data_IF_895582661375
#
_entry.id   IF_895582661375
#
_cell.length_a   1.000
_cell.length_b   1.000
_cell.length_c   1.000
_cell.angle_alpha   90.00
_cell.angle_beta   90.00
_cell.angle_gamma   90.00
#
_symmetry.space_group_name_H-M   'P 1'
#
loop_
_entity.id
_entity.type
_entity.pdbx_description
1 polymer ?
#
# COMPACT_ATOMS: atom_id res chain seq x y z
N UNK A 1 15.62 11.77 -6.84
CA UNK A 1 14.13 10.86 -6.46
C UNK A 1 13.72 9.90 -8.02
N UNK A 2 13.49 8.29 -7.14
CA UNK A 2 13.06 7.95 -8.51
C UNK A 2 11.49 7.51 -8.05
N UNK A 3 10.41 7.94 -8.92
CA UNK A 3 9.00 7.78 -8.29
C UNK A 3 8.21 8.84 -8.04
N UNK A 4 6.72 8.43 -7.47
CA UNK A 4 6.38 7.12 -7.54
C UNK A 4 5.96 6.88 -8.82
N UNK A 5 6.28 5.59 -8.82
CA UNK A 5 6.08 4.66 -9.82
C UNK A 5 6.02 3.22 -9.78
N UNK A 6 5.37 2.17 -10.35
CA UNK A 6 5.15 0.69 -10.14
C UNK A 6 6.65 0.48 -9.79
N UNK A 7 6.24 -0.68 -9.21
CA UNK A 7 7.30 -1.40 -8.73
C UNK A 7 7.87 -2.38 -9.83
N UNK A 8 9.11 -2.22 -10.33
CA UNK A 8 9.57 -3.54 -11.30
C UNK A 8 10.59 -4.51 -10.51
N UNK A 9 10.65 -5.60 -11.58
CA UNK A 9 11.28 -7.00 -10.89
C UNK A 9 12.79 -6.25 -10.43
N UNK A 10 13.55 -5.60 -10.90
CA UNK A 10 15.03 -5.13 -10.55
C UNK A 10 14.56 -4.42 -8.91
N UNK A 11 13.26 -3.64 -8.39
CA UNK A 11 12.81 -3.34 -7.18
C UNK A 11 12.11 -4.43 -6.56
N UNK A 12 12.22 -4.99 -6.68
CA UNK A 12 11.76 -6.37 -5.40
C UNK A 12 12.44 -6.62 -4.34
N UNK A 13 13.28 -6.64 -4.61
CA UNK A 13 14.14 -7.22 -3.31
C UNK A 13 14.51 -6.10 -2.38
N UNK A 14 14.76 -4.94 -3.03
CA UNK A 14 15.03 -3.81 -1.94
C UNK A 14 13.86 -3.46 -1.43
N UNK A 15 12.26 -3.33 -2.10
CA UNK A 15 11.36 -3.47 -1.49
C UNK A 15 10.45 -3.99 -0.60
N UNK A 16 10.90 -5.28 -0.41
CA UNK A 16 10.78 -6.81 0.55
C UNK A 16 12.11 -6.25 1.30
N UNK A 17 12.84 -5.89 1.29
CA UNK A 17 13.86 -5.74 2.60
C UNK A 17 13.43 -4.19 3.79
N UNK A 18 12.66 -3.05 2.81
CA UNK A 18 12.18 -2.42 3.34
C UNK A 18 10.45 -2.64 4.68
N UNK A 19 9.90 -3.52 3.63
CA UNK A 19 8.66 -3.79 3.91
C UNK A 19 9.10 -4.94 5.39
N UNK A 20 9.75 -5.97 5.35
CA UNK A 20 10.03 -6.59 6.20
C UNK A 20 10.58 -6.39 7.79
N UNK A 21 11.53 -5.06 7.09
CA UNK A 21 12.35 -4.30 8.49
C UNK A 21 11.28 -3.36 8.85
N UNK A 22 10.32 -3.01 8.24
CA UNK A 22 8.88 -2.37 9.14
C UNK A 22 8.15 -3.17 9.79
N UNK A 23 7.95 -4.50 9.28
CA UNK A 23 6.80 -4.92 9.58
C UNK A 23 7.08 -6.22 10.49
N UNK A 24 8.73 -7.40 10.14
CA UNK A 24 8.90 -8.30 10.54
C UNK A 24 10.14 -7.95 10.95
N UNK A 25 10.73 -7.28 11.50
CA UNK A 25 11.86 -7.20 12.65
C UNK A 25 12.07 -7.82 13.76
N UNK A 26 13.32 -8.67 13.74
CA UNK A 26 13.20 -9.59 14.81
C UNK A 26 12.28 -10.84 14.84
N UNK A 27 11.83 -11.05 13.89
CA UNK A 27 10.57 -12.71 13.60
C UNK A 27 11.21 -13.26 12.23
N UNK A 28 10.70 -14.81 12.29
CA UNK A 28 11.12 -15.35 11.48
C UNK A 28 9.99 -15.38 10.12
N UNK A 29 9.24 -14.01 10.45
CA UNK A 29 8.00 -14.14 9.08
C UNK A 29 8.64 -12.93 7.92
N UNK A 30 8.35 -13.64 6.58
CA UNK A 30 8.54 -12.51 5.72
C UNK A 30 6.95 -12.29 5.21
N UNK A 31 7.15 -10.93 4.96
CA UNK A 31 5.83 -10.91 4.38
C UNK A 31 5.61 -11.25 2.99
N UNK A 32 6.58 -11.95 1.91
CA UNK A 32 6.03 -12.34 0.63
C UNK A 32 4.99 -13.17 1.07
N UNK A 33 5.27 -14.13 1.90
CA UNK A 33 4.67 -15.56 2.56
C UNK A 33 3.62 -15.39 3.16
N UNK A 34 3.50 -14.50 4.11
CA UNK A 34 2.34 -13.91 4.23
C UNK A 34 1.49 -13.40 3.75
N UNK A 35 1.58 -12.62 2.97
CA UNK A 35 0.65 -12.19 2.30
C UNK A 35 1.06 -12.49 0.56
N UNK A 36 0.48 -13.26 0.09
CA UNK A 36 1.12 -13.99 -1.66
C UNK A 36 0.35 -13.06 -2.55
N UNK A 37 -0.79 -12.37 -1.99
CA UNK A 37 -1.67 -11.85 -2.68
C UNK A 37 -1.33 -10.61 -3.49
N UNK A 38 -0.40 -9.96 -2.52
CA UNK A 38 0.17 -8.66 -2.54
C UNK A 38 1.37 -8.80 -3.53
N UNK A 39 2.28 -9.76 -3.12
CA UNK A 39 2.97 -9.59 -3.50
C UNK A 39 4.18 -10.71 -4.19
N UNK A 40 2.79 -11.09 -4.96
CA UNK A 40 3.09 -12.03 -6.25
C UNK A 40 3.52 -11.19 -7.54
N UNK A 41 4.35 -11.64 -8.46
CA UNK A 41 4.49 -11.13 -9.73
C UNK A 41 4.04 -10.32 -10.57
N UNK A 42 2.53 -11.27 -10.42
CA UNK A 42 1.78 -10.33 -11.50
C UNK A 42 0.90 -9.00 -10.81
N UNK A 43 1.52 -8.74 -9.47
CA UNK A 43 0.87 -7.03 -8.89
C UNK A 43 1.91 -6.50 -8.78
N UNK A 44 3.39 -6.48 -9.56
CA UNK A 44 3.80 -4.95 -9.79
C UNK A 44 3.82 -4.28 -10.30
N UNK A 45 2.80 -3.67 -10.84
CA UNK A 45 2.15 -2.58 -11.11
C UNK A 45 1.42 -2.08 -10.29
N UNK A 46 0.24 -2.57 -9.22
CA UNK A 46 -0.19 -2.38 -7.86
C UNK A 46 0.63 -1.87 -6.66
N UNK A 47 1.54 -2.03 -7.01
CA UNK A 47 3.07 -1.74 -5.94
C UNK A 47 3.59 -0.54 -6.37
N UNK A 48 3.29 0.94 -5.45
CA UNK A 48 3.79 2.15 -6.12
C UNK A 48 5.02 2.30 -5.12
N UNK A 49 6.21 2.80 -5.31
CA UNK A 49 7.30 2.61 -5.10
C UNK A 49 8.13 3.95 -5.15
N UNK A 50 8.79 4.58 -4.04
CA UNK A 50 9.67 5.75 -4.49
C UNK A 50 10.82 5.21 -3.82
N UNK A 51 11.94 5.41 -4.75
CA UNK A 51 13.57 4.79 -4.86
C UNK A 51 14.46 6.20 -4.49
N UNK A 52 15.30 6.91 -3.92
CA UNK A 52 16.41 7.41 -2.94
C UNK A 52 17.48 6.51 -3.21
N UNK A 53 18.82 7.16 -4.08
CA UNK A 53 19.65 5.96 -3.93
C UNK A 53 20.23 5.30 -4.35
N UNK A 54 19.08 4.62 -5.23
CA UNK A 54 18.77 3.08 -5.58
C UNK A 54 18.02 1.75 -4.75
N UNK A 55 17.82 2.43 -3.82
CA UNK A 55 16.86 1.99 -2.62
C UNK A 55 15.56 2.40 -2.75
N UNK A 56 14.45 1.57 -2.73
CA UNK A 56 13.24 1.69 -2.47
C UNK A 56 13.61 2.35 -1.08
N UNK A 57 12.37 3.60 -0.59
CA UNK A 57 12.37 3.95 0.49
C UNK A 57 10.95 4.09 0.58
N UNK A 58 9.83 4.04 0.13
CA UNK A 58 8.83 4.41 -0.03
C UNK A 58 7.75 3.41 -0.68
N UNK A 59 6.87 2.53 -0.15
CA UNK A 59 6.07 1.76 -0.92
C UNK A 59 4.11 2.04 -0.31
N UNK A 60 3.71 2.04 -1.31
CA UNK A 60 1.82 1.52 -0.95
C UNK A 60 1.66 0.85 -2.16
N UNK A 61 1.25 -0.15 -1.67
CA UNK A 61 0.27 -1.14 -2.96
C UNK A 61 -1.40 -0.82 -2.68
N UNK A 62 -1.71 -1.21 -3.79
CA UNK A 62 -2.96 -0.83 -4.49
C UNK A 62 -3.78 -2.44 -5.06
N UNK A 63 -3.92 -3.20 -4.05
CA UNK A 63 -4.47 -4.44 -4.63
C UNK A 63 -5.27 -4.59 -5.17
N UNK A 64 -6.10 -4.81 -6.52
CA UNK A 64 -7.12 -5.11 -6.78
C UNK A 64 -8.66 -5.85 -6.30
N UNK A 65 -9.22 -5.62 -5.32
CA UNK A 65 -10.42 -6.42 -4.63
C UNK A 65 -11.82 -6.24 -5.58
N UNK A 66 -12.82 -6.99 -5.67
CA UNK A 66 -14.09 -7.46 -5.81
C UNK A 66 -14.48 -7.24 -4.30
N UNK A 67 -15.94 -6.08 -4.31
CA UNK A 67 -16.52 -5.77 -2.76
C UNK A 67 -18.46 -5.79 -3.82
N UNK A 68 -18.94 -6.83 -2.18
CA UNK A 68 -20.51 -6.74 -2.62
C UNK A 68 -20.90 -5.44 -2.21
N UNK A 69 -22.01 -4.71 -3.21
CA UNK A 69 -22.97 -3.72 -2.23
C UNK A 69 -24.18 -3.96 -2.99
N UNK A 70 -24.93 -3.88 -1.51
CA UNK A 70 -26.66 -4.32 -2.33
C UNK A 70 -26.04 -5.29 -3.71
N UNK A 71 -26.02 -6.66 -3.54
CA UNK A 71 -26.08 -7.43 -4.97
C UNK A 71 -24.73 -6.61 -5.81
N UNK A 72 -24.47 -6.17 -6.11
CA UNK A 72 -23.80 -5.76 -6.81
C UNK A 72 -22.06 -5.79 -6.77
N UNK A 73 -21.06 -6.11 -7.61
CA UNK A 73 -20.17 -5.95 -7.28
C UNK A 73 -19.35 -5.11 -8.39
N UNK A 74 -18.00 -4.30 -7.05
CA UNK A 74 -17.75 -3.05 -7.32
C UNK A 74 -16.12 -3.44 -7.54
N UNK A 75 -15.47 -3.10 -8.12
CA UNK A 75 -13.78 -3.26 -8.21
C UNK A 75 -13.30 -2.10 -6.96
N UNK A 76 -12.56 -2.57 -5.99
CA UNK A 76 -11.96 -1.55 -5.19
C UNK A 76 -10.25 -1.45 -5.08
N UNK A 77 -9.46 -0.78 -4.76
CA UNK A 77 -8.37 -0.56 -4.29
C UNK A 77 -8.22 -0.80 -2.72
N UNK A 78 -7.58 -2.41 -2.54
CA UNK A 78 -7.11 -2.21 -1.35
C UNK A 78 -5.44 -1.58 -0.97
N UNK A 79 -6.02 -0.93 0.14
CA UNK A 79 -4.61 -0.15 0.72
C UNK A 79 -3.87 -1.03 1.63
N UNK A 80 -2.83 -1.75 1.68
CA UNK A 80 -1.64 -1.88 2.71
C UNK A 80 -0.76 -1.93 2.61
N UNK A 81 0.57 -2.58 3.77
CA UNK A 81 1.53 -2.48 3.58
C UNK A 81 2.01 -1.16 3.59
N UNK A 82 1.36 -0.38 3.88
CA UNK A 82 2.21 1.13 3.84
C UNK A 82 3.33 1.95 4.61
N UNK A 83 4.35 1.82 4.26
CA UNK A 83 5.42 2.16 4.72
C UNK A 83 6.53 3.24 4.16
N UNK A 84 7.33 3.88 4.94
CA UNK A 84 8.09 5.00 4.52
C UNK A 84 9.37 4.38 5.08
N UNK A 85 10.54 4.38 4.94
CA UNK A 85 11.90 4.06 5.50
C UNK A 85 12.17 5.30 6.54
N UNK A 86 12.94 5.20 7.62
CA UNK A 86 12.88 6.18 9.21
C UNK A 86 13.83 7.01 8.69
N UNK A 87 14.47 7.06 8.48
CA UNK A 87 15.36 7.96 7.87
C UNK A 87 14.81 9.55 6.82
N UNK A 88 13.50 8.42 5.92
CA UNK A 88 12.71 9.38 5.12
C UNK A 88 11.70 9.80 4.86
N UNK A 89 11.58 10.02 6.89
CA UNK A 89 9.54 10.06 7.16
C UNK A 89 9.53 11.99 7.24
N UNK A 90 8.31 11.90 7.29
CA UNK A 90 8.05 13.42 7.55
C UNK A 90 8.12 14.27 6.60
N UNK A 91 8.49 13.65 4.61
CA UNK A 91 8.86 14.30 3.64
C UNK A 91 7.75 14.28 2.81
N UNK A 92 6.95 13.57 3.11
CA UNK A 92 5.48 13.53 2.28
C UNK A 92 5.98 12.19 1.36
N UNK A 93 6.82 11.68 1.32
CA UNK A 93 6.93 10.28 0.46
C UNK A 93 5.83 9.27 0.48
N UNK A 94 5.25 8.67 1.59
CA UNK A 94 4.15 8.20 1.90
C UNK A 94 2.96 8.96 1.25
N UNK A 95 2.55 10.21 1.17
CA UNK A 95 1.76 10.72 0.76
C UNK A 95 1.60 10.43 -0.90
N UNK A 96 2.58 10.96 -1.67
CA UNK A 96 3.22 10.82 -2.58
C UNK A 96 3.06 9.67 -3.61
N UNK A 97 3.19 8.54 -2.96
CA UNK A 97 3.14 6.99 -3.10
C UNK A 97 1.14 6.62 -2.97
N UNK A 98 0.64 7.25 -1.95
CA UNK A 98 -0.52 7.16 -2.16
C UNK A 98 -1.59 8.11 -2.97
N UNK A 99 -0.99 9.14 -3.37
CA UNK A 99 -1.73 9.85 -4.33
C UNK A 99 -1.40 8.86 -5.85
N UNK A 100 -0.53 8.65 -5.97
CA UNK A 100 -0.56 7.74 -7.25
C UNK A 100 -0.77 6.19 -7.62
N UNK A 101 -1.58 5.75 -6.20
CA UNK A 101 -2.37 4.69 -6.09
C UNK A 101 -3.61 5.14 -6.27
N UNK A 102 -4.07 6.70 -6.11
CA UNK A 102 -5.46 7.10 -6.09
C UNK A 102 -5.41 7.32 -8.03
N UNK A 103 -4.77 7.77 -8.65
CA UNK A 103 -4.31 8.19 -9.92
C UNK A 103 -4.26 6.66 -10.39
N UNK A 104 -3.78 5.75 -10.22
CA UNK A 104 -4.32 4.55 -11.01
C UNK A 104 -5.54 3.69 -10.69
N UNK A 105 -6.25 4.16 -9.41
CA UNK A 105 -7.85 3.74 -9.28
C UNK A 105 -8.19 4.55 -10.54
N UNK A 106 -8.39 6.04 -10.38
CA UNK A 106 -8.89 6.41 -11.33
C UNK A 106 -8.68 5.76 -13.05
N UNK A 107 -7.62 5.92 -13.11
CA UNK A 107 -7.27 5.45 -14.16
C UNK A 107 -8.30 4.18 -14.99
N UNK A 108 -8.46 2.96 -13.70
CA UNK A 108 -8.62 1.94 -13.79
C UNK A 108 -10.55 1.85 -13.69
N UNK A 109 -10.98 3.00 -13.47
CA UNK A 109 -12.31 3.35 -12.98
C UNK A 109 -12.70 2.41 -11.71
N UNK A 110 -11.69 2.34 -11.21
CA UNK A 110 -12.40 1.46 -9.42
C UNK A 110 -12.83 2.74 -8.68
N UNK A 111 -14.44 2.02 -8.72
CA UNK A 111 -15.05 3.18 -7.56
C UNK A 111 -14.30 3.59 -6.28
N UNK A 112 -13.83 2.70 -5.75
CA UNK A 112 -13.99 2.79 -4.25
C UNK A 112 -12.20 2.07 -3.58
N UNK A 113 -12.26 2.20 -2.70
CA UNK A 113 -10.84 1.93 -2.20
C UNK A 113 -11.09 2.10 -0.94
N UNK A 114 -10.33 0.74 0.06
CA UNK A 114 -10.71 -0.39 1.16
C UNK A 114 -9.17 -0.05 2.16
N UNK A 115 -9.59 0.33 3.56
CA UNK A 115 -8.15 0.00 4.38
C UNK A 115 -8.33 -0.24 5.66
N UNK A 116 -7.68 -0.98 6.17
CA UNK A 116 -7.67 -1.00 7.57
C UNK A 116 -5.95 -0.03 8.70
N UNK A 117 -6.62 0.38 9.56
CA UNK A 117 -4.70 0.77 10.34
C UNK A 117 -5.59 1.21 11.65
N UNK A 118 -4.49 1.98 12.07
CA UNK A 118 -4.92 2.18 13.60
C UNK A 118 -4.92 3.48 13.52
N UNK A 119 -5.79 3.84 14.18
CA UNK A 119 -6.52 5.35 14.64
C UNK A 119 -5.18 6.28 14.68
N UNK A 120 -3.82 6.14 14.92
CA UNK A 120 -3.18 7.00 15.16
C UNK A 120 -2.89 7.57 13.75
N UNK A 121 -2.88 6.78 12.72
CA UNK A 121 -2.77 6.62 11.21
C UNK A 121 -3.54 7.22 10.34
N UNK A 122 -5.03 7.72 11.33
CA UNK A 122 -6.21 7.98 9.90
C UNK A 122 -5.65 9.38 9.14
N UNK A 123 -5.24 10.26 10.14
CA UNK A 123 -5.30 11.95 9.51
C UNK A 123 -4.10 11.64 8.32
N UNK A 124 -3.26 10.51 8.65
CA UNK A 124 -2.58 10.18 6.72
C UNK A 124 -3.14 10.23 5.78
N UNK A 125 -4.66 9.23 5.91
CA UNK A 125 -5.58 8.70 5.09
C UNK A 125 -6.37 9.28 4.26
N UNK A 126 -6.86 9.94 6.05
CA UNK A 126 -8.18 11.21 6.07
C UNK A 126 -7.47 12.74 4.80
N UNK A 127 -6.36 12.86 4.69
CA UNK A 127 -5.77 14.27 4.32
C UNK A 127 -5.61 13.62 2.90
N UNK A 128 -5.64 12.68 2.08
CA UNK A 128 -6.19 12.33 0.95
C UNK A 128 -7.19 11.53 0.27
N UNK A 129 -8.22 12.06 1.18
CA UNK A 129 -9.45 11.26 0.86
C UNK A 129 -10.56 9.82 1.00
N UNK A 130 -9.74 9.64 2.28
CA UNK A 130 -10.36 7.89 3.26
C UNK A 130 -11.05 8.77 3.95
N UNK A 131 -11.99 8.02 4.37
CA UNK A 131 -12.75 8.78 5.73
C UNK A 131 -12.93 7.40 6.74
N UNK A 132 -13.41 7.57 7.77
CA UNK A 132 -13.29 6.53 8.58
C UNK A 132 -15.12 5.68 8.71
N UNK A 133 -15.30 4.81 8.23
CA UNK A 133 -16.47 4.20 8.59
C UNK A 133 -16.53 3.08 9.48
N UNK A 134 -17.01 3.08 10.93
CA UNK A 134 -17.11 2.49 11.61
C UNK A 134 -16.21 1.94 12.71
N UNK A 135 -16.75 1.13 13.46
CA UNK A 135 -15.63 0.68 14.69
C UNK A 135 -15.09 0.08 14.03
N UNK A 136 -13.62 -0.71 14.96
CA UNK A 136 -13.07 -2.39 14.53
C UNK A 136 -13.46 -3.10 15.57
N UNK A 137 -14.33 -3.87 15.27
CA UNK A 137 -14.43 -4.79 16.13
C UNK A 137 -14.42 -6.34 15.03
N UNK A 138 -13.13 -7.12 15.67
CA UNK A 138 -13.29 -8.28 15.13
C UNK A 138 -13.75 -9.44 16.03
N UNK A 139 -15.16 -9.62 15.88
CA UNK A 139 -15.85 -11.07 16.53
C UNK A 139 -15.50 -12.44 15.67
N UNK A 140 -14.57 -12.85 16.56
CA UNK A 140 -14.32 -14.19 15.81
C UNK A 140 -15.54 -15.30 16.72
#
# INVERSE_FOLDING_TARGET
MDGPRACTVSDVESSLELINKVFREGTDQDAQTDYPLVYDSSMLEFRRIIKIDNKVVAHVPVAPRLVLRNGDQLMSGLISATVTHSDYRKQGLGTLCLEDCIQIMNQRNWPTSILWTMEATFPFYQNSGWEAVGSQGFVY
#
